data_IF_018524217512
#
_entry.id   IF_018524217512
#
_cell.length_a   1.000
_cell.length_b   1.000
_cell.length_c   1.000
_cell.angle_alpha   90.00
_cell.angle_beta   90.00
_cell.angle_gamma   90.00
#
_symmetry.space_group_name_H-M   'P 1'
#
loop_
_entity.id
_entity.type
_entity.pdbx_description
1 polymer ?
#
# COMPACT_ATOMS: atom_id res chain seq x y z
N UNK A 1 17.50 8.36 -0.57
CA UNK A 1 17.12 9.44 -1.41
C UNK A 1 18.55 9.42 -2.20
N UNK A 2 18.43 10.00 -3.48
CA UNK A 2 20.08 10.58 -4.22
C UNK A 2 19.54 12.30 -4.11
N UNK A 3 19.91 13.16 -3.48
CA UNK A 3 20.19 14.28 -4.24
C UNK A 3 21.27 14.97 -4.16
N UNK A 4 21.89 14.86 -3.09
CA UNK A 4 22.95 15.55 -2.63
C UNK A 4 23.97 13.99 -2.28
N UNK A 5 25.15 14.03 -2.73
CA UNK A 5 26.54 13.17 -2.45
C UNK A 5 27.56 13.98 -1.46
N UNK A 6 28.12 13.84 -1.06
CA UNK A 6 29.21 13.70 -0.10
C UNK A 6 30.32 14.93 -0.58
N UNK A 7 30.47 16.28 0.15
CA UNK A 7 31.47 16.99 -0.53
C UNK A 7 33.07 16.35 -0.93
N UNK A 8 33.42 16.81 -2.02
CA UNK A 8 34.87 15.85 -2.47
C UNK A 8 36.20 16.73 -0.98
N UNK A 9 37.35 16.26 -1.09
CA UNK A 9 38.26 16.75 -0.33
C UNK A 9 38.73 18.11 -0.64
N UNK A 10 40.11 18.18 -0.15
CA UNK A 10 40.75 19.28 -0.03
C UNK A 10 41.36 19.42 -1.86
N UNK A 11 41.41 18.72 -2.50
CA UNK A 11 42.12 18.23 -3.62
C UNK A 11 40.87 18.17 -4.73
N UNK A 12 40.05 18.30 -4.07
CA UNK A 12 38.48 18.05 -5.28
C UNK A 12 38.48 16.45 -5.55
N UNK A 13 38.65 15.66 -4.86
CA UNK A 13 38.62 14.51 -4.75
C UNK A 13 37.63 13.64 -4.29
N UNK A 14 36.08 13.38 -4.72
CA UNK A 14 35.29 11.94 -4.26
C UNK A 14 35.82 11.15 -3.78
N UNK A 15 35.36 10.90 -2.45
CA UNK A 15 35.45 9.33 -2.14
C UNK A 15 34.87 8.68 -2.66
N UNK A 16 35.48 7.39 -2.98
CA UNK A 16 35.01 6.19 -3.74
C UNK A 16 34.08 5.17 -1.90
N UNK A 17 33.06 4.97 -3.17
CA UNK A 17 31.84 4.06 -1.96
C UNK A 17 33.01 2.81 -1.47
N UNK A 18 32.79 1.92 0.01
CA UNK A 18 33.28 0.82 -0.14
C UNK A 18 32.37 -0.37 -0.61
N UNK A 19 32.80 -1.25 -1.08
CA UNK A 19 32.27 -3.04 -1.40
C UNK A 19 30.94 -2.94 -0.35
N UNK A 20 30.28 -3.91 -0.87
CA UNK A 20 28.84 -3.77 0.49
C UNK A 20 29.27 -5.41 0.50
N UNK A 21 29.76 -6.39 0.42
CA UNK A 21 29.30 -7.86 0.09
C UNK A 21 28.18 -8.35 -0.39
N UNK A 22 27.54 -8.02 -0.91
CA UNK A 22 26.02 -8.58 -1.09
C UNK A 22 25.98 -9.13 -2.31
N UNK A 23 26.75 -8.85 -3.43
CA UNK A 23 27.40 -9.58 -4.91
C UNK A 23 28.58 -9.47 -5.25
N UNK A 24 28.70 -9.80 -5.87
CA UNK A 24 30.06 -10.03 -6.53
C UNK A 24 30.06 -9.31 -8.45
N UNK A 25 28.61 -9.14 -8.37
CA UNK A 25 28.75 -8.51 -9.91
C UNK A 25 29.04 -7.05 -9.59
N UNK A 26 30.06 -6.04 -10.67
CA UNK A 26 30.24 -5.02 -10.72
C UNK A 26 29.46 -4.27 -11.16
N UNK A 27 28.75 -4.39 -12.19
CA UNK A 27 27.76 -3.53 -12.31
C UNK A 27 26.38 -3.44 -11.50
N UNK A 28 25.85 -4.68 -10.85
CA UNK A 28 24.96 -4.60 -9.44
C UNK A 28 24.86 -3.49 -9.27
N UNK A 29 23.87 -2.57 -8.53
CA UNK A 29 23.77 -1.52 -7.91
C UNK A 29 23.92 -1.79 -6.29
N UNK A 30 23.69 -2.71 -5.42
CA UNK A 30 23.87 -3.87 -4.68
C UNK A 30 25.33 -3.97 -4.58
N UNK A 31 26.64 -3.98 -5.29
CA UNK A 31 27.83 -3.99 -4.97
C UNK A 31 28.65 -3.07 -4.03
N UNK A 32 28.29 -1.80 -4.20
CA UNK A 32 28.51 -0.68 -3.21
C UNK A 32 28.10 -0.30 -2.50
N UNK A 33 28.63 0.09 -1.15
CA UNK A 33 27.72 0.63 -0.50
C UNK A 33 26.83 1.78 -1.19
N UNK A 34 25.82 2.97 -0.43
CA UNK A 34 25.30 4.08 -0.78
C UNK A 34 25.75 4.96 0.12
N UNK A 35 26.57 5.02 1.21
CA UNK A 35 26.01 5.63 2.06
C UNK A 35 26.78 7.28 2.06
N UNK A 36 27.47 7.60 1.55
CA UNK A 36 27.64 8.50 0.22
C UNK A 36 27.10 9.11 -0.43
N UNK A 37 25.71 8.65 -1.45
CA UNK A 37 25.42 9.44 -2.08
C UNK A 37 23.28 8.79 -1.78
N UNK A 38 23.58 8.12 -0.71
CA UNK A 38 21.81 8.29 -0.02
C UNK A 38 21.42 8.99 1.56
N UNK A 39 20.44 9.02 1.22
CA UNK A 39 20.00 9.71 2.76
C UNK A 39 21.16 10.48 3.34
N UNK A 40 21.03 11.62 2.50
CA UNK A 40 21.83 12.57 3.11
C UNK A 40 21.22 13.50 3.93
N UNK A 41 21.89 14.36 4.63
CA UNK A 41 20.84 15.18 5.81
C UNK A 41 20.43 16.38 4.76
N UNK A 42 21.52 17.22 3.63
CA UNK A 42 21.16 18.31 2.84
C UNK A 42 19.48 17.33 1.86
N UNK A 43 19.46 16.10 2.19
CA UNK A 43 18.26 15.83 0.58
C UNK A 43 17.12 16.02 1.67
N UNK A 44 17.04 15.79 3.21
CA UNK A 44 15.78 15.99 3.90
C UNK A 44 16.28 17.65 4.10
N UNK A 45 16.97 18.38 4.02
CA UNK A 45 16.89 20.09 4.18
C UNK A 45 15.77 20.47 3.26
N UNK A 46 16.34 19.61 1.77
CA UNK A 46 15.85 20.32 0.42
C UNK A 46 14.09 20.48 0.68
N UNK A 47 13.68 18.64 1.12
CA UNK A 47 12.16 18.76 1.48
C UNK A 47 11.61 19.98 2.17
N UNK A 48 12.69 20.51 3.34
CA UNK A 48 11.64 21.77 4.23
C UNK A 48 11.88 23.28 3.33
N UNK A 49 12.67 23.15 2.97
CA UNK A 49 13.04 24.05 1.85
C UNK A 49 11.78 24.37 0.80
N UNK A 50 11.24 22.84 0.13
CA UNK A 50 10.30 23.22 -0.67
C UNK A 50 8.80 22.94 0.00
N UNK A 51 9.06 22.56 1.09
CA UNK A 51 7.26 23.03 2.13
C UNK A 51 7.44 24.35 2.29
N UNK A 52 8.49 25.11 2.37
CA UNK A 52 8.46 26.50 2.86
C UNK A 52 7.85 27.76 1.29
N UNK A 53 8.29 27.27 0.31
CA UNK A 53 7.85 27.71 -1.06
C UNK A 53 6.46 27.44 -1.35
N UNK A 54 5.96 26.02 -0.63
CA UNK A 54 4.69 25.24 -1.22
C UNK A 54 3.97 26.33 0.08
N UNK A 55 4.21 26.64 1.24
CA UNK A 55 3.69 27.13 2.30
C UNK A 55 3.39 29.11 2.02
N UNK A 56 4.80 29.15 1.80
CA UNK A 56 4.28 30.76 1.29
C UNK A 56 3.35 31.17 -0.21
N UNK A 57 3.42 30.24 -0.82
CA UNK A 57 2.63 30.06 -2.15
C UNK A 57 1.09 30.31 -2.00
N UNK A 58 0.62 29.12 -0.49
CA UNK A 58 -0.35 28.97 0.14
C UNK A 58 -1.13 30.35 0.44
N UNK A 59 0.21 30.62 1.40
CA UNK A 59 -0.33 32.27 2.19
C UNK A 59 -0.80 32.98 1.47
N UNK A 60 -0.29 33.62 0.14
CA UNK A 60 -0.25 34.47 -0.89
C UNK A 60 -1.58 34.14 -1.57
N UNK A 61 -2.07 33.11 -2.36
CA UNK A 61 -3.11 32.48 -2.80
C UNK A 61 -4.51 32.13 -2.68
N UNK A 62 -4.57 31.74 -0.94
CA UNK A 62 -5.44 31.13 -0.03
C UNK A 62 -6.15 29.94 -0.84
N UNK A 63 -7.45 29.62 -0.76
CA UNK A 63 -8.15 28.00 -1.20
C UNK A 63 -7.27 27.44 -0.27
N UNK A 64 -8.10 26.15 -0.63
CA UNK A 64 -7.72 24.41 -0.27
C UNK A 64 -6.21 24.52 0.06
N UNK A 65 -5.99 23.79 1.24
CA UNK A 65 -4.31 23.44 1.54
C UNK A 65 -3.96 22.48 0.13
N UNK A 66 -2.72 23.34 -0.57
CA UNK A 66 -1.97 22.92 -1.10
C UNK A 66 -1.10 21.40 -0.57
N UNK A 67 -0.55 20.54 -0.75
CA UNK A 67 0.11 19.54 0.11
C UNK A 67 1.33 18.54 -0.91
N UNK A 68 1.96 18.92 0.01
CA UNK A 68 3.43 17.69 -0.37
C UNK A 68 3.76 16.46 -0.29
N UNK A 69 3.67 15.70 -1.24
CA UNK A 69 3.97 14.43 -1.34
C UNK A 69 5.40 14.10 -1.42
N UNK A 70 6.04 13.52 -0.72
CA UNK A 70 7.73 12.99 -1.00
C UNK A 70 7.93 11.18 -0.81
N UNK A 71 8.37 11.38 -2.46
CA UNK A 71 8.70 9.35 -2.52
C UNK A 71 9.94 9.42 -2.28
N UNK A 72 10.20 8.26 -1.27
CA UNK A 72 11.25 7.86 -1.04
C UNK A 72 11.49 6.26 -0.18
N UNK A 73 12.04 6.03 -0.82
CA UNK A 73 12.71 3.89 -0.35
C UNK A 73 13.87 3.89 0.23
N UNK A 74 13.07 4.24 1.84
CA UNK A 74 14.45 5.09 2.70
C UNK A 74 14.27 4.33 4.15
N UNK A 75 15.07 3.68 5.00
CA UNK A 75 14.42 3.08 6.67
C UNK A 75 13.97 3.83 6.90
N UNK A 76 12.95 3.85 8.20
CA UNK A 76 12.13 4.39 8.58
C UNK A 76 12.54 5.56 9.07
N UNK A 77 14.00 5.75 9.96
CA UNK A 77 14.95 6.58 10.53
C UNK A 77 15.00 7.88 9.82
N UNK A 78 14.74 7.66 8.78
CA UNK A 78 15.22 8.91 7.33
C UNK A 78 13.72 9.35 6.63
N UNK A 79 12.68 7.96 6.69
CA UNK A 79 12.13 8.71 5.80
C UNK A 79 10.79 9.55 6.98
N UNK A 80 10.82 9.14 8.52
CA UNK A 80 10.37 10.27 9.46
C UNK A 80 10.72 11.89 9.43
N UNK A 81 11.97 11.80 8.89
CA UNK A 81 12.83 13.06 9.07
C UNK A 81 11.84 14.28 7.47
N UNK A 82 11.40 13.18 6.82
CA UNK A 82 10.82 14.10 5.81
C UNK A 82 9.54 14.84 6.36
N UNK A 83 8.66 14.52 7.69
CA UNK A 83 7.57 15.27 8.37
C UNK A 83 8.13 16.46 8.74
N UNK A 84 9.39 16.95 8.69
CA UNK A 84 9.97 17.61 10.02
C UNK A 84 10.39 17.68 11.12
N UNK A 85 10.55 18.64 12.03
CA UNK A 85 11.17 18.82 13.23
C UNK A 85 10.31 19.78 14.05
N UNK A 86 10.87 19.62 15.35
CA UNK A 86 10.56 20.57 16.40
C UNK A 86 9.99 22.12 15.57
N UNK A 87 11.06 22.39 14.86
CA UNK A 87 11.10 23.59 14.19
C UNK A 87 10.72 24.15 13.04
N UNK A 88 11.16 22.99 11.94
CA UNK A 88 10.34 23.69 11.01
C UNK A 88 9.65 22.16 10.22
N UNK A 89 8.65 22.86 9.15
CA UNK A 89 7.51 21.53 8.78
C UNK A 89 8.46 21.40 7.46
N UNK A 90 8.19 19.85 7.33
CA UNK A 90 8.48 18.90 6.51
C UNK A 90 7.41 18.53 5.24
N UNK A 91 7.33 17.20 4.11
CA UNK A 91 6.17 17.01 3.53
C UNK A 91 4.93 16.62 4.53
N UNK A 92 3.95 17.14 3.87
CA UNK A 92 2.57 16.55 4.53
C UNK A 92 2.59 15.07 4.55
N UNK A 93 3.15 14.38 3.72
CA UNK A 93 3.29 12.64 3.17
C UNK A 93 4.30 12.86 2.69
N UNK A 94 5.51 11.79 3.36
CA UNK A 94 5.98 11.03 3.25
C UNK A 94 5.10 9.43 2.27
N UNK A 95 5.73 8.99 1.26
CA UNK A 95 4.85 7.81 1.11
C UNK A 95 5.70 7.08 1.78
N UNK A 96 4.67 6.10 2.20
CA UNK A 96 4.56 4.99 2.78
C UNK A 96 4.26 3.23 2.34
N UNK A 97 6.03 3.11 1.97
CA UNK A 97 6.25 1.58 1.46
C UNK A 97 6.10 0.04 1.61
N UNK A 98 6.15 0.87 3.29
CA UNK A 98 6.54 -0.34 4.05
C UNK A 98 5.08 -1.73 4.05
N UNK A 99 4.12 -1.78 3.66
CA UNK A 99 3.10 -2.40 3.33
C UNK A 99 4.02 -3.62 1.74
N UNK A 100 4.41 -2.63 0.86
CA UNK A 100 5.18 -3.14 -0.03
C UNK A 100 7.04 -4.28 0.20
N UNK A 101 7.87 -3.21 0.93
CA UNK A 101 8.97 -3.63 1.19
C UNK A 101 8.78 -4.83 2.56
N UNK A 102 8.30 -4.86 3.22
CA UNK A 102 8.57 -5.87 4.58
C UNK A 102 7.35 -7.08 4.14
N UNK A 103 6.60 -7.19 3.12
CA UNK A 103 5.93 -8.02 3.11
C UNK A 103 6.53 -8.67 1.62
N UNK A 104 7.42 -8.24 0.50
CA UNK A 104 8.42 -9.36 0.31
C UNK A 104 8.99 -10.52 0.12
N UNK A 105 8.98 -10.76 1.89
CA UNK A 105 9.45 -12.05 1.95
C UNK A 105 8.65 -13.08 2.61
N UNK A 106 6.91 -12.50 2.32
CA UNK A 106 6.19 -13.26 2.17
C UNK A 106 4.98 -12.65 3.32
N UNK A 107 3.42 -13.38 2.61
CA UNK A 107 2.47 -12.32 3.53
C UNK A 107 1.75 -13.08 4.33
N UNK A 108 2.49 -12.55 5.33
CA UNK A 108 1.09 -13.11 6.98
C UNK A 108 1.15 -11.60 7.88
N UNK A 109 0.31 -12.20 8.87
CA UNK A 109 -0.10 -11.41 9.89
C UNK A 109 0.63 -10.81 10.45
N UNK A 110 1.92 -11.52 10.89
CA UNK A 110 3.07 -10.84 11.53
C UNK A 110 3.53 -9.72 10.74
N UNK A 111 4.07 -9.88 9.26
CA UNK A 111 4.28 -8.87 8.38
C UNK A 111 3.74 -7.75 8.26
N UNK A 112 1.89 -8.20 8.47
CA UNK A 112 1.31 -6.74 8.37
C UNK A 112 1.82 -6.00 9.19
N UNK A 113 1.23 -6.99 10.23
CA UNK A 113 1.49 -5.77 11.92
C UNK A 113 3.19 -5.30 12.01
N UNK A 114 4.26 -6.19 11.39
CA UNK A 114 5.63 -5.45 11.55
C UNK A 114 5.74 -4.25 10.50
N UNK A 115 5.09 -4.00 9.11
CA UNK A 115 5.13 -2.87 8.05
C UNK A 115 4.03 -1.75 9.02
N UNK A 116 3.52 -2.27 9.71
CA UNK A 116 2.06 -1.39 10.03
C UNK A 116 2.80 -0.40 11.54
N UNK A 117 3.67 -1.16 12.40
CA UNK A 117 4.57 -0.65 13.73
C UNK A 117 5.34 0.15 12.90
N UNK A 118 6.38 -0.34 11.68
CA UNK A 118 7.58 0.22 11.33
C UNK A 118 7.35 1.84 10.89
N UNK A 119 5.85 2.20 10.76
CA UNK A 119 4.67 3.43 10.16
C UNK A 119 4.76 4.23 11.85
N UNK A 120 3.62 3.28 12.02
CA UNK A 120 3.21 4.08 13.37
C UNK A 120 3.76 4.02 14.93
N UNK A 121 4.75 3.33 15.07
CA UNK A 121 5.63 3.77 16.03
C UNK A 121 6.97 4.83 15.92
N UNK A 122 6.93 5.02 14.58
CA UNK A 122 8.04 5.81 14.73
C UNK A 122 7.39 7.25 13.70
N UNK A 123 6.57 7.50 13.33
CA UNK A 123 5.92 8.93 13.34
C UNK A 123 6.08 9.64 14.18
N UNK A 124 5.99 10.84 13.85
CA UNK A 124 6.26 12.12 14.28
C UNK A 124 4.80 12.41 14.89
N UNK A 125 4.36 13.05 16.28
CA UNK A 125 3.21 13.27 16.62
C UNK A 125 2.37 14.15 16.03
N UNK A 126 0.85 13.98 16.11
CA UNK A 126 0.36 15.38 14.79
C UNK A 126 0.79 15.11 13.42
N UNK A 127 1.49 14.07 12.53
CA UNK A 127 1.48 13.80 11.12
C UNK A 127 0.71 12.87 10.78
N UNK A 128 0.13 12.81 9.60
CA UNK A 128 -0.82 12.48 8.86
C UNK A 128 -0.23 11.06 8.35
N UNK A 129 -0.55 9.60 8.59
CA UNK A 129 -0.02 8.46 8.16
C UNK A 129 -0.41 8.20 6.56
N UNK A 130 0.74 7.43 5.82
CA UNK A 130 -0.51 7.02 4.61
C UNK A 130 -0.07 5.69 4.17
N UNK A 131 -0.99 4.55 3.62
CA UNK A 131 -0.25 3.54 3.49
C UNK A 131 -0.47 2.95 1.88
N UNK A 132 0.53 2.86 1.06
CA UNK A 132 0.42 2.34 -0.09
C UNK A 132 1.02 0.39 -0.36
N UNK A 133 0.18 -0.01 -1.31
CA UNK A 133 0.46 -1.24 -1.37
C UNK A 133 1.01 -1.81 -2.80
N UNK A 134 0.96 -0.49 -3.65
CA UNK A 134 1.06 -1.13 -4.60
C UNK A 134 1.46 0.83 -5.85
N UNK A 135 2.67 0.63 -6.84
CA UNK A 135 3.01 1.69 -7.76
C UNK A 135 3.47 0.51 -8.93
N UNK A 136 4.00 1.82 -9.95
CA UNK A 136 4.16 1.56 -11.24
C UNK A 136 5.65 1.19 -11.04
N UNK A 137 6.40 0.99 -9.95
CA UNK A 137 7.97 0.67 -10.03
C UNK A 137 7.54 -1.24 -8.74
N UNK A 138 6.64 -1.18 -8.58
CA UNK A 138 6.18 -2.71 -7.95
C UNK A 138 5.38 -3.25 -8.88
N UNK A 139 5.64 -4.69 -8.15
CA UNK A 139 4.82 -6.16 -8.93
C UNK A 139 2.94 -5.31 -8.61
N UNK A 140 2.00 -5.81 -9.69
CA UNK A 140 0.61 -5.05 -8.77
C UNK A 140 0.04 -6.14 -7.13
N UNK A 141 -0.63 -5.24 -6.65
CA UNK A 141 -0.88 -5.49 -5.51
C UNK A 141 -1.35 -7.14 -5.59
N UNK A 142 -3.08 -7.82 -6.41
CA UNK A 142 -3.16 -8.36 -6.57
C UNK A 142 -1.98 -10.27 -6.74
N UNK A 143 -1.29 -9.85 -7.68
CA UNK A 143 0.15 -10.76 -7.94
C UNK A 143 1.26 -10.74 -6.73
N UNK A 144 1.30 -9.79 -6.00
CA UNK A 144 2.32 -9.95 -5.19
C UNK A 144 1.46 -10.68 -3.58
N UNK A 145 0.48 -10.28 -2.96
CA UNK A 145 -0.44 -10.46 -2.04
C UNK A 145 -0.82 -11.82 -2.27
N UNK A 146 -1.18 -12.27 -3.42
CA UNK A 146 -2.41 -13.55 -3.74
C UNK A 146 -3.37 -12.80 -4.15
N UNK A 147 -4.33 -13.66 -5.42
CA UNK A 147 -5.35 -12.78 -5.99
C UNK A 147 -6.58 -12.75 -4.58
N UNK A 148 -6.50 -13.95 -3.76
CA UNK A 148 -7.47 -14.04 -3.02
C UNK A 148 -6.87 -13.20 -1.62
N UNK A 149 -6.71 -12.45 -1.72
CA UNK A 149 -6.29 -11.14 -0.47
C UNK A 149 -6.31 -9.74 -1.10
N UNK A 150 -7.14 -9.78 -2.75
CA UNK A 150 -7.02 -8.41 -3.27
C UNK A 150 -8.11 -7.13 -2.11
N UNK A 151 -8.86 -8.25 -1.70
CA UNK A 151 -9.93 -6.97 -0.78
C UNK A 151 -9.53 -7.02 0.34
N UNK A 152 -8.92 -8.26 1.13
CA UNK A 152 -8.06 -8.00 2.43
C UNK A 152 -7.13 -6.92 2.80
N UNK A 153 -6.47 -6.90 1.31
CA UNK A 153 -5.24 -5.80 1.25
C UNK A 153 -5.84 -4.15 1.12
N UNK A 154 -7.12 -4.04 0.24
CA UNK A 154 -7.81 -3.03 -0.21
C UNK A 154 -8.71 -2.30 1.55
N UNK A 155 -9.58 -3.49 1.94
CA UNK A 155 -9.91 -3.16 3.50
C UNK A 155 -9.03 -2.84 4.46
N UNK A 156 -7.60 -3.27 4.54
CA UNK A 156 -6.36 -2.89 5.70
C UNK A 156 -6.55 -1.39 5.32
N UNK A 157 -5.76 -0.83 4.52
CA UNK A 157 -5.63 0.16 3.75
C UNK A 157 -6.65 1.38 3.58
N UNK A 158 -7.67 0.90 3.87
CA UNK A 158 -8.54 1.42 3.95
C UNK A 158 -9.83 1.64 4.97
N UNK A 159 -8.78 0.89 5.91
CA UNK A 159 -9.85 0.93 7.36
C UNK A 159 -8.10 1.83 8.68
N UNK A 160 -7.60 1.35 8.26
CA UNK A 160 -5.63 1.79 8.67
C UNK A 160 -6.26 3.57 8.70
N UNK A 161 -5.45 4.39 10.12
CA UNK A 161 -5.99 5.81 10.06
C UNK A 161 -4.37 6.53 8.65
N UNK A 162 -5.38 7.76 8.89
CA UNK A 162 -4.25 8.70 8.15
C UNK A 162 -5.09 8.34 6.02
N UNK A 163 -4.08 8.92 5.49
CA UNK A 163 -4.51 8.38 3.83
C UNK A 163 -4.42 6.93 3.49
N UNK A 164 -5.32 6.83 2.65
CA UNK A 164 -5.25 5.47 1.40
C UNK A 164 -4.37 5.59 0.23
N UNK A 165 -3.78 5.72 -0.37
CA UNK A 165 -3.11 5.60 -1.89
C UNK A 165 -3.08 4.66 -2.54
N UNK A 166 -3.73 4.42 -3.66
CA UNK A 166 -4.34 3.68 -4.80
C UNK A 166 -3.59 3.72 -5.74
N UNK A 167 -2.76 2.80 -6.52
CA UNK A 167 -2.26 2.47 -7.89
C UNK A 167 -3.44 2.47 -8.68
N UNK A 168 -3.41 2.30 -9.81
CA UNK A 168 -4.81 2.12 -10.71
C UNK A 168 -4.55 0.78 -11.38
N UNK A 169 -5.95 -0.03 -10.89
CA UNK A 169 -6.18 -1.38 -11.14
C UNK A 169 -6.18 -2.22 -9.80
N UNK A 170 -6.01 -1.69 -8.68
CA UNK A 170 -6.08 -2.18 -7.74
C UNK A 170 -7.69 -2.49 -7.13
N UNK A 171 -8.33 -0.82 -7.45
CA UNK A 171 -9.99 -1.18 -7.40
C UNK A 171 -10.67 -2.91 -7.89
N UNK A 172 -9.57 -3.04 -9.61
CA UNK A 172 -10.54 -4.40 -9.72
C UNK A 172 -9.57 -5.17 -9.47
N UNK A 173 -8.47 -5.22 -8.71
CA UNK A 173 -7.32 -6.69 -8.32
C UNK A 173 -6.79 -6.83 -9.70
N UNK A 174 -6.67 -6.16 -10.33
CA UNK A 174 -5.39 -5.84 -12.05
C UNK A 174 -3.97 -6.93 -11.39
N UNK A 175 -4.00 -7.87 -12.13
CA UNK A 175 -2.96 -8.91 -11.87
C UNK A 175 -1.74 -8.24 -13.23
N UNK A 176 -0.14 -8.46 -12.60
CA UNK A 176 0.60 -8.37 -13.63
C UNK A 176 0.23 -8.93 -15.24
N UNK A 177 0.87 -7.79 -16.23
CA UNK A 177 0.71 -8.22 -17.27
C UNK A 177 1.64 -8.97 -17.80
N UNK A 178 1.80 -9.96 -18.85
CA UNK A 178 2.62 -10.72 -19.78
C UNK A 178 3.48 -10.25 -20.44
N UNK A 179 4.74 -9.62 -20.43
CA UNK A 179 5.87 -9.12 -20.88
C UNK A 179 6.69 -9.09 -21.43
N UNK A 180 6.72 -9.89 -22.99
CA UNK A 180 7.65 -10.56 -23.40
C UNK A 180 8.86 -9.85 -23.67
N UNK A 181 10.55 -10.07 -23.69
CA UNK A 181 11.69 -9.33 -23.88
C UNK A 181 11.33 -8.30 -25.14
N UNK A 182 10.79 -8.77 -26.03
CA UNK A 182 10.47 -7.90 -27.59
C UNK A 182 9.40 -6.63 -27.22
N UNK A 183 8.67 -7.07 -26.21
CA UNK A 183 7.83 -6.08 -25.78
C UNK A 183 8.36 -5.19 -24.38
N UNK A 184 9.63 -5.50 -24.08
CA UNK A 184 10.03 -5.04 -22.84
C UNK A 184 10.64 -3.01 -23.05
N UNK A 185 10.19 -2.47 -22.89
CA UNK A 185 10.54 -0.96 -22.95
C UNK A 185 11.35 -0.49 -21.69
N UNK A 186 10.59 -0.63 -20.23
CA UNK A 186 11.91 -0.30 -19.28
C UNK A 186 13.03 0.07 -19.25
N UNK A 187 13.55 0.47 -19.14
CA UNK A 187 15.11 0.95 -19.24
C UNK A 187 16.03 0.08 -18.43
N UNK A 188 15.76 0.05 -17.20
CA UNK A 188 16.09 -1.13 -16.03
C UNK A 188 16.24 -2.01 -16.93
N UNK A 189 15.34 -2.55 -17.21
CA UNK A 189 15.84 -4.56 -18.05
C UNK A 189 16.08 -4.08 -19.23
N UNK A 190 16.00 -3.17 -20.45
CA UNK A 190 16.56 -2.96 -21.54
C UNK A 190 17.83 -2.70 -21.08
N UNK A 191 18.65 -2.39 -20.45
CA UNK A 191 20.05 -2.42 -19.47
C UNK A 191 20.36 -3.71 -19.39
N UNK A 192 19.53 -4.56 -18.98
CA UNK A 192 19.92 -5.79 -18.78
C UNK A 192 19.94 -6.66 -20.21
N UNK A 193 20.14 -8.09 -19.76
CA UNK A 193 19.04 -8.74 -21.23
C UNK A 193 18.11 -9.97 -20.74
N UNK A 194 18.15 -10.71 -22.44
CA UNK A 194 16.75 -11.16 -22.54
C UNK A 194 16.40 -12.62 -21.68
N UNK A 195 17.65 -13.01 -21.14
CA UNK A 195 17.93 -13.84 -19.74
C UNK A 195 17.21 -13.87 -18.60
N UNK A 196 17.56 -12.44 -18.15
CA UNK A 196 17.24 -12.33 -17.06
C UNK A 196 16.41 -10.78 -16.82
N UNK A 197 16.01 -10.30 -17.52
CA UNK A 197 15.21 -9.12 -17.70
C UNK A 197 13.50 -9.25 -16.76
N UNK A 198 13.48 -9.95 -16.52
CA UNK A 198 12.06 -9.92 -15.46
C UNK A 198 12.06 -9.46 -14.34
N UNK A 199 13.81 -9.65 -13.96
CA UNK A 199 13.95 -9.35 -12.31
C UNK A 199 14.06 -8.01 -12.49
N UNK A 200 14.08 -6.82 -13.49
CA UNK A 200 14.39 -5.69 -13.65
C UNK A 200 13.22 -4.65 -14.16
N UNK A 201 12.34 -5.48 -14.90
CA UNK A 201 11.33 -4.49 -15.60
C UNK A 201 10.17 -4.66 -14.80
N UNK A 202 9.22 -3.16 -14.95
CA UNK A 202 8.15 -3.01 -14.00
C UNK A 202 7.18 -2.33 -15.17
N UNK A 203 7.32 -2.94 -16.04
CA UNK A 203 6.61 -3.38 -17.32
C UNK A 203 5.32 -4.12 -17.09
N UNK A 204 5.20 -5.07 -16.44
CA UNK A 204 3.99 -6.27 -16.02
C UNK A 204 2.78 -5.49 -15.19
N UNK A 205 3.70 -4.32 -14.56
CA UNK A 205 2.86 -3.15 -13.18
C UNK A 205 2.30 -2.31 -14.39
N UNK A 206 2.20 -1.87 -15.63
CA UNK A 206 2.54 -0.74 -16.59
C UNK A 206 1.79 -0.82 -17.54
N UNK A 207 0.67 -1.88 -17.54
CA UNK A 207 0.29 -2.53 -18.53
C UNK A 207 -1.10 -1.62 -18.60
N UNK A 208 -1.42 -1.55 -20.07
CA UNK A 208 -3.07 -0.49 -19.97
C UNK A 208 -3.95 -0.90 -19.37
N UNK A 209 -5.01 -0.14 -19.09
CA UNK A 209 -5.56 -0.23 -17.64
C UNK A 209 -7.34 -1.22 -18.13
N UNK A 210 -8.00 -1.71 -17.96
CA UNK A 210 -8.95 -2.50 -18.29
C UNK A 210 -10.15 -2.02 -18.38
N UNK A 211 -11.04 -1.30 -19.15
CA UNK A 211 -11.91 -0.55 -19.12
C UNK A 211 -12.81 -1.43 -19.03
N UNK A 212 -12.90 -2.14 -21.14
CA UNK A 212 -13.98 -3.16 -21.27
C UNK A 212 -13.61 -4.80 -22.20
N UNK A 213 -14.47 -5.19 -22.14
CA UNK A 213 -13.76 -6.66 -23.07
C UNK A 213 -13.60 -6.06 -24.42
N UNK A 214 -13.47 -5.11 -25.22
CA UNK A 214 -13.61 -4.62 -26.33
C UNK A 214 -11.85 -4.57 -26.77
N UNK A 215 -11.91 -3.67 -28.14
CA UNK A 215 -10.25 -3.36 -28.24
C UNK A 215 -9.38 -3.00 -27.62
N UNK A 216 -8.49 -3.19 -27.31
CA UNK A 216 -7.35 -2.99 -26.21
C UNK A 216 -8.24 -2.44 -24.74
N UNK A 217 -9.06 -3.40 -24.10
CA UNK A 217 -9.59 -3.38 -22.94
C UNK A 217 -10.53 -2.26 -22.98
N UNK A 218 -10.62 -1.18 -24.19
CA UNK A 218 -11.21 0.03 -23.73
C UNK A 218 -10.21 0.78 -23.81
N UNK A 219 -8.58 0.76 -23.43
CA UNK A 219 -7.87 1.83 -23.21
C UNK A 219 -7.52 2.61 -25.00
N UNK A 220 -7.75 2.14 -26.17
CA UNK A 220 -7.31 2.33 -27.06
C UNK A 220 -8.15 1.86 -28.53
N UNK A 221 -8.32 2.94 -29.74
CA UNK A 221 -8.41 2.40 -30.71
C UNK A 221 -7.94 2.02 -31.83
N UNK A 222 -6.25 2.28 -31.35
CA UNK A 222 -5.22 1.80 -32.04
C UNK A 222 -5.01 0.94 -32.52
N UNK A 223 -4.13 0.56 -33.04
CA UNK A 223 -3.83 -1.09 -33.79
C UNK A 223 -3.37 -1.61 -32.42
N UNK A 224 -1.88 -1.13 -31.95
CA UNK A 224 -0.71 -1.60 -30.98
C UNK A 224 -1.22 -0.45 -29.76
N UNK A 225 -1.03 -1.11 -28.28
CA UNK A 225 -0.56 -0.24 -27.89
C UNK A 225 0.80 -0.25 -27.34
N UNK A 226 1.21 1.12 -26.64
CA UNK A 226 2.87 1.06 -26.36
C UNK A 226 3.23 0.07 -25.15
N UNK A 227 2.34 -0.66 -24.34
CA UNK A 227 3.17 -1.97 -24.05
C UNK A 227 1.43 -2.73 -23.71
N UNK A 228 2.10 -4.37 -24.30
CA UNK A 228 0.58 -5.13 -24.39
C UNK A 228 -0.45 -5.10 -23.36
N UNK A 229 -1.62 -5.28 -23.83
CA UNK A 229 -2.70 -5.16 -22.98
C UNK A 229 -2.27 -6.47 -22.08
N UNK A 230 -3.35 -7.00 -20.63
CA UNK A 230 -3.02 -8.14 -20.19
C UNK A 230 -4.09 -9.35 -20.76
N UNK A 231 -3.90 -10.48 -20.43
CA UNK A 231 -4.41 -11.44 -21.41
C UNK A 231 -6.06 -11.69 -20.52
N UNK A 232 -5.76 -11.26 -19.25
CA UNK A 232 -7.40 -11.76 -18.69
C UNK A 232 -8.88 -10.43 -18.71
N UNK A 233 -8.37 -9.57 -19.60
CA UNK A 233 -8.73 -8.21 -20.23
C UNK A 233 -10.58 -8.43 -20.29
N UNK A 234 -11.08 -9.79 -20.52
CA UNK A 234 -11.94 -9.80 -21.14
C UNK A 234 -12.86 -10.08 -19.96
N UNK A 235 -12.70 -10.56 -18.77
CA UNK A 235 -13.09 -11.25 -17.93
C UNK A 235 -12.92 -10.25 -16.52
N UNK A 236 -11.65 -10.10 -16.53
CA UNK A 236 -11.02 -8.90 -15.63
C UNK A 236 -11.52 -7.60 -15.82
N UNK A 237 -12.26 -6.69 -16.13
CA UNK A 237 -12.51 -5.11 -16.39
C UNK A 237 -13.72 -4.52 -15.63
N UNK A 238 -13.65 -3.18 -15.81
CA UNK A 238 -14.77 -2.01 -15.11
C UNK A 238 -16.40 -2.45 -15.47
N UNK A 239 -16.35 -2.77 -16.64
CA UNK A 239 -17.83 -3.23 -17.30
C UNK A 239 -18.03 -4.52 -17.00
N UNK A 240 -17.51 -5.63 -16.94
CA UNK A 240 -17.57 -6.69 -15.98
C UNK A 240 -18.36 -6.70 -14.57
N UNK A 241 -17.24 -5.59 -14.35
CA UNK A 241 -17.11 -6.16 -12.44
C UNK A 241 -18.32 -4.48 -12.25
N UNK A 242 -18.92 -3.60 -12.97
CA UNK A 242 -19.77 -2.87 -12.49
C UNK A 242 -21.49 -3.66 -12.64
N UNK A 243 -21.32 -5.10 -13.89
CA UNK A 243 -22.41 -5.25 -14.53
C UNK A 243 -22.87 -6.78 -13.35
N UNK A 244 -21.34 -7.38 -12.61
CA UNK A 244 -21.57 -8.47 -12.09
C UNK A 244 -22.51 -8.06 -10.96
N UNK A 245 -22.86 -8.99 -9.80
CA UNK A 245 -23.80 -9.04 -8.74
C UNK A 245 -22.44 -8.68 -7.71
N UNK A 246 -21.73 -9.09 -7.45
CA UNK A 246 -20.40 -9.02 -6.55
C UNK A 246 -19.27 -8.73 -7.59
N UNK A 247 -18.07 -8.07 -7.04
CA UNK A 247 -16.61 -7.62 -7.50
C UNK A 247 -16.21 -6.75 -6.79
N UNK A 248 -15.17 -6.81 -6.90
CA UNK A 248 -13.88 -5.88 -6.23
C UNK A 248 -13.90 -4.72 -6.02
N UNK A 249 -14.35 -3.95 -7.49
CA UNK A 249 -14.58 -3.00 -7.57
C UNK A 249 -16.40 -1.85 -6.64
N UNK A 250 -16.94 -3.24 -6.65
CA UNK A 250 -18.04 -2.62 -5.87
C UNK A 250 -17.65 -3.01 -4.29
N UNK A 251 -17.24 -3.53 -3.77
CA UNK A 251 -16.31 -3.67 -2.72
C UNK A 251 -15.55 -2.81 -2.57
N UNK A 252 -14.73 -1.84 -3.30
CA UNK A 252 -14.16 -0.68 -2.79
C UNK A 252 -14.43 0.45 -3.25
N UNK A 253 -15.81 0.64 -4.16
CA UNK A 253 -17.09 1.71 -3.63
C UNK A 253 -17.65 1.22 -2.68
N UNK A 254 -17.98 0.57 -1.64
CA UNK A 254 -18.31 0.58 -0.45
C UNK A 254 -17.59 0.84 0.50
N UNK A 255 -16.10 0.15 0.09
CA UNK A 255 -14.98 1.22 0.91
C UNK A 255 -14.63 2.65 1.33
N UNK A 256 -14.89 3.34 -0.36
CA UNK A 256 -14.80 4.50 -0.19
C UNK A 256 -16.19 5.04 0.67
N UNK A 257 -17.37 4.80 0.67
CA UNK A 257 -18.44 5.13 0.91
C UNK A 257 -17.79 5.10 2.26
N UNK A 258 -17.74 3.80 3.44
CA UNK A 258 -17.67 3.66 4.14
C UNK A 258 -16.77 4.75 5.21
N UNK A 259 -15.90 4.85 4.67
CA UNK A 259 -14.34 5.62 5.02
C UNK A 259 -14.80 6.97 5.10
N UNK A 260 -16.23 7.60 4.04
CA UNK A 260 -16.57 9.16 3.86
C UNK A 260 -17.68 9.36 4.97
N UNK A 261 -18.52 8.32 5.33
CA UNK A 261 -19.67 8.12 6.28
C UNK A 261 -18.84 7.91 7.65
N UNK A 262 -18.33 7.01 7.87
CA UNK A 262 -17.54 7.01 9.21
C UNK A 262 -16.88 7.85 9.83
N UNK A 263 -17.53 8.50 10.80
CA UNK A 263 -16.39 9.61 11.71
C UNK A 263 -15.48 9.03 12.44
N UNK A 264 -15.61 7.34 13.32
CA UNK A 264 -14.73 6.79 13.56
C UNK A 264 -13.89 6.04 12.58
N UNK A 265 -13.64 6.40 11.36
CA UNK A 265 -12.33 6.20 10.33
C UNK A 265 -12.21 7.12 10.46
N UNK A 266 -12.31 8.50 10.13
CA UNK A 266 -12.20 9.70 9.76
C UNK A 266 -11.01 10.28 11.04
N UNK A 267 -11.38 9.91 12.33
CA UNK A 267 -10.76 10.78 13.41
C UNK A 267 -11.05 9.69 14.27
N UNK A 268 -11.12 8.52 14.58
CA UNK A 268 -11.14 7.51 15.36
C UNK A 268 -10.12 7.35 16.09
N UNK A 269 -9.62 6.59 17.09
CA UNK A 269 -8.66 6.38 17.76
C UNK A 269 -8.73 4.41 17.01
N UNK A 270 -7.47 3.62 17.21
CA UNK A 270 -7.02 2.47 16.88
C UNK A 270 -6.56 1.63 17.68
N UNK A 271 -6.41 0.02 17.54
CA UNK A 271 -5.82 -1.15 18.20
C UNK A 271 -5.76 -2.17 16.94
N UNK A 272 -4.45 -2.43 16.92
CA UNK A 272 -4.35 -3.89 15.82
C UNK A 272 -3.66 -4.61 16.48
N UNK A 273 -3.33 -5.98 15.65
CA UNK A 273 -2.42 -6.90 16.72
C UNK A 273 -3.01 -7.93 15.38
N UNK A 274 -1.59 -8.79 15.11
CA UNK A 274 -1.29 -10.00 14.44
C UNK A 274 -2.18 -11.19 15.81
N UNK A 275 -2.86 -12.06 15.56
CA UNK A 275 -3.23 -12.99 16.10
C UNK A 275 -2.97 -14.39 15.81
N UNK A 276 -2.96 -15.90 16.26
CA UNK A 276 -2.55 -16.85 15.78
C UNK A 276 -3.32 -17.23 14.84
N UNK A 277 -2.85 -18.46 13.96
CA UNK A 277 -3.31 -19.19 12.74
C UNK A 277 -3.58 -17.57 11.59
N UNK A 278 -2.20 -16.66 11.95
CA UNK A 278 -2.32 -15.82 10.55
C UNK A 278 -3.51 -14.76 10.86
N UNK A 279 -3.96 -14.58 11.79
CA UNK A 279 -5.39 -13.43 11.43
C UNK A 279 -4.24 -12.10 11.59
N UNK A 280 -4.74 -11.36 11.05
CA UNK A 280 -4.62 -9.58 11.57
C UNK A 280 -5.98 -8.68 11.85
N UNK A 281 -6.02 -8.58 12.88
CA UNK A 281 -7.00 -7.70 13.17
C UNK A 281 -7.14 -5.70 13.77
N UNK A 282 -7.55 -5.00 13.00
CA UNK A 282 -7.55 -3.84 13.51
C UNK A 282 -8.70 -2.94 13.50
N UNK A 283 -9.41 -2.68 14.91
CA UNK A 283 -10.20 -1.83 15.42
C UNK A 283 -10.08 -0.72 15.19
N UNK A 284 -10.96 0.52 14.87
CA UNK A 284 -11.47 1.57 15.11
C UNK A 284 -12.21 2.02 15.98
N UNK A 285 -12.38 3.20 16.54
CA UNK A 285 -13.31 3.30 17.52
C UNK A 285 -12.97 5.15 18.05
N UNK A 286 -14.23 5.45 18.10
CA UNK A 286 -14.75 6.65 18.54
C UNK A 286 -16.01 7.07 19.56
N UNK A 287 -15.88 7.44 20.77
CA UNK A 287 -16.10 7.91 21.57
C UNK A 287 -17.57 7.99 21.24
N UNK A 288 -19.11 7.87 21.27
CA UNK A 288 -20.47 8.25 20.75
C UNK A 288 -20.50 7.52 19.50
N UNK A 289 -19.68 7.35 18.73
CA UNK A 289 -19.41 6.79 17.55
C UNK A 289 -19.88 4.86 17.72
N UNK A 290 -20.13 4.29 16.16
CA UNK A 290 -20.09 2.65 16.34
C UNK A 290 -18.56 2.65 15.92
N UNK A 291 -17.72 1.62 16.64
CA UNK A 291 -16.51 0.62 16.70
C UNK A 291 -16.67 -0.08 14.96
N UNK A 292 -15.45 -0.06 14.32
CA UNK A 292 -15.67 -0.83 13.50
C UNK A 292 -14.29 -1.72 14.05
N UNK A 293 -14.44 -3.21 12.91
CA UNK A 293 -13.56 -4.06 13.41
C UNK A 293 -13.16 -5.02 11.72
N UNK A 294 -12.18 -4.61 11.17
CA UNK A 294 -11.62 -5.45 9.99
C UNK A 294 -11.09 -6.87 10.85
N UNK A 295 -10.94 -8.04 10.46
CA UNK A 295 -10.25 -8.71 10.28
C UNK A 295 -9.92 -9.89 9.20
N UNK A 296 -8.77 -9.89 8.85
CA UNK A 296 -8.53 -11.11 8.01
C UNK A 296 -7.51 -12.25 8.02
N UNK A 297 -7.79 -13.15 7.72
CA UNK A 297 -6.86 -14.40 7.72
C UNK A 297 -5.85 -14.22 6.06
N UNK A 298 -4.99 -13.94 6.93
CA UNK A 298 -3.60 -14.19 6.29
C UNK A 298 -2.80 -15.66 5.62
N UNK A 299 -3.71 -16.47 6.36
CA UNK A 299 -2.97 -18.20 5.85
C UNK A 299 -3.39 -18.70 5.11
N UNK A 300 -2.97 -19.88 4.92
CA UNK A 300 -3.78 -20.53 3.67
C UNK A 300 -4.41 -21.68 4.14
N UNK A 301 -5.03 -21.70 4.73
CA UNK A 301 -6.26 -22.62 5.56
C UNK A 301 -7.04 -21.95 6.17
N UNK A 302 -8.64 -22.73 5.74
CA UNK A 302 -9.69 -22.06 7.10
C UNK A 302 -8.92 -22.38 8.70
N UNK A 303 -9.01 -21.25 9.33
CA UNK A 303 -9.13 -21.26 10.38
C UNK A 303 -10.35 -20.34 11.22
N UNK A 304 -10.11 -20.43 12.49
CA UNK A 304 -11.42 -19.78 13.75
C UNK A 304 -10.45 -18.92 14.60
N UNK A 305 -10.67 -17.99 14.87
CA UNK A 305 -10.31 -17.13 16.21
C UNK A 305 -11.48 -16.28 17.04
N UNK A 306 -11.18 -16.51 18.79
CA UNK A 306 -12.19 -15.65 19.51
C UNK A 306 -11.33 -14.05 19.35
N UNK A 307 -12.09 -13.31 18.78
CA UNK A 307 -11.62 -11.83 18.75
C UNK A 307 -11.96 -11.42 20.14
N UNK A 308 -12.76 -11.81 21.01
CA UNK A 308 -13.69 -11.11 22.36
C UNK A 308 -12.18 -11.42 23.35
N UNK A 309 -11.80 -12.42 23.22
CA UNK A 309 -10.67 -13.71 24.12
C UNK A 309 -9.37 -12.73 23.43
N UNK A 310 -9.17 -12.75 22.17
CA UNK A 310 -7.32 -13.23 21.64
C UNK A 310 -7.09 -11.60 21.10
N UNK A 311 -8.36 -10.77 21.14
CA UNK A 311 -7.88 -9.26 20.20
C UNK A 311 -8.37 -8.13 21.13
N UNK A 312 -9.57 -7.91 21.78
CA UNK A 312 -9.85 -6.99 22.87
C UNK A 312 -11.12 -7.64 23.60
N UNK A 313 -11.06 -7.52 24.53
CA UNK A 313 -11.94 -8.11 25.72
C UNK A 313 -13.71 -7.28 25.91
N UNK A 314 -13.43 -6.19 25.68
CA UNK A 314 -14.26 -5.15 25.11
C UNK A 314 -15.11 -4.98 23.96
N UNK A 315 -14.99 -6.14 23.42
CA UNK A 315 -15.89 -5.94 22.10
C UNK A 315 -17.00 -7.13 22.36
N UNK A 316 -18.43 -6.78 21.91
CA UNK A 316 -19.19 -7.05 21.85
C UNK A 316 -19.43 -8.51 21.60
N UNK A 317 -20.44 -9.83 21.78
CA UNK A 317 -19.95 -11.28 21.71
C UNK A 317 -20.81 -10.92 20.30
N UNK A 318 -21.05 -10.30 19.47
CA UNK A 318 -21.61 -10.49 17.79
C UNK A 318 -21.05 -9.11 17.58
N UNK A 319 -21.34 -9.07 16.07
CA UNK A 319 -21.13 -7.39 15.71
C UNK A 319 -21.57 -7.99 14.14
N UNK A 320 -22.15 -6.60 13.47
CA UNK A 320 -22.62 -6.56 12.08
C UNK A 320 -21.74 -6.96 10.87
N UNK A 321 -21.70 -7.80 10.02
CA UNK A 321 -20.60 -7.84 8.71
C UNK A 321 -21.31 -6.87 8.08
N UNK A 322 -20.22 -5.78 8.05
CA UNK A 322 -20.92 -4.67 6.76
C UNK A 322 -20.10 -4.99 5.04
N UNK A 323 -19.21 -5.31 5.69
CA UNK A 323 -18.20 -5.67 4.31
C UNK A 323 -16.93 -6.67 4.58
N UNK A 324 -17.59 -7.62 2.93
CA UNK A 324 -16.46 -8.82 3.16
C UNK A 324 -15.78 -8.84 1.68
N UNK A 325 -14.90 -9.84 1.49
CA UNK A 325 -14.27 -10.39 0.38
C UNK A 325 -15.32 -10.78 -0.20
N UNK A 326 -14.96 -10.68 -1.91
CA UNK A 326 -15.33 -11.00 -3.21
C UNK A 326 -15.89 -12.80 -2.48
N UNK A 327 -14.82 -13.64 -2.17
CA UNK A 327 -15.15 -14.80 -1.91
C UNK A 327 -15.89 -15.21 -0.40
N UNK A 328 -16.28 -14.21 0.24
CA UNK A 328 -17.02 -14.95 1.50
C UNK A 328 -18.37 -15.35 1.09
N UNK A 329 -18.82 -16.43 1.84
CA UNK A 329 -20.42 -17.19 1.65
C UNK A 329 -21.20 -15.95 2.76
N UNK A 330 -20.58 -15.69 3.53
CA UNK A 330 -21.36 -14.51 5.04
C UNK A 330 -21.76 -13.54 3.79
N UNK A 331 -23.45 -13.56 4.12
CA UNK A 331 -24.10 -12.13 3.65
C UNK A 331 -23.78 -10.60 4.69
N UNK A 332 -23.57 -10.06 3.65
CA UNK A 332 -23.54 -8.64 4.26
C UNK A 332 -25.06 -8.12 5.29
N UNK A 333 -24.87 -7.24 6.49
CA UNK A 333 -25.95 -6.88 7.07
C UNK A 333 -26.50 -8.05 8.67
N UNK A 334 -25.70 -9.45 7.58
CA UNK A 334 -25.64 -10.64 8.99
C UNK A 334 -25.01 -10.56 10.39
N UNK A 335 -25.17 -10.78 11.71
CA UNK A 335 -24.50 -10.70 12.69
C UNK A 335 -23.82 -11.86 12.82
N UNK A 336 -22.59 -11.77 13.20
CA UNK A 336 -21.39 -12.18 13.28
C UNK A 336 -20.73 -12.66 14.45
N UNK A 337 -21.22 -14.14 14.83
CA UNK A 337 -20.50 -14.32 16.22
C UNK A 337 -18.96 -14.17 16.49
N UNK A 338 -18.17 -12.89 16.97
CA UNK A 338 -17.02 -12.59 17.08
C UNK A 338 -16.13 -14.26 18.40
N UNK A 339 -16.80 -14.86 18.97
CA UNK A 339 -16.09 -15.55 19.98
C UNK A 339 -15.88 -17.08 19.21
N UNK A 340 -16.32 -17.34 17.75
CA UNK A 340 -15.82 -18.50 17.55
C UNK A 340 -15.61 -17.90 15.95
N UNK A 341 -15.17 -16.98 15.09
CA UNK A 341 -15.16 -16.41 13.84
C UNK A 341 -14.27 -17.28 12.98
N UNK A 342 -15.01 -18.58 11.92
CA UNK A 342 -14.04 -19.06 10.77
C UNK A 342 -14.08 -18.11 9.60
N UNK A 343 -12.86 -17.99 9.40
CA UNK A 343 -12.81 -17.21 7.85
C UNK A 343 -11.87 -17.93 7.38
N UNK A 344 -12.27 -18.13 6.04
CA UNK A 344 -11.46 -18.99 4.74
C UNK A 344 -9.99 -18.57 4.58
N UNK A 345 -9.12 -19.01 3.69
CA UNK A 345 -7.74 -18.21 3.53
C UNK A 345 -8.28 -17.01 2.55
N UNK A 346 -7.06 -16.34 3.06
CA UNK A 346 -7.59 -14.93 2.56
C UNK A 346 -8.80 -14.20 2.63
N UNK A 347 -9.97 -14.53 3.28
CA UNK A 347 -11.36 -14.37 3.70
C UNK A 347 -10.72 -12.86 4.47
N UNK A 348 -11.48 -11.68 4.09
CA UNK A 348 -11.18 -10.69 5.16
C UNK A 348 -12.79 -9.92 5.20
N UNK A 349 -13.56 -9.77 6.71
CA UNK A 349 -14.32 -9.13 7.12
C UNK A 349 -14.12 -7.35 7.52
N UNK A 350 -15.19 -6.79 7.48
CA UNK A 350 -15.37 -5.62 8.29
C UNK A 350 -16.75 -5.44 9.05
N UNK A 351 -16.40 -5.73 10.20
CA UNK A 351 -17.57 -5.57 11.35
C UNK A 351 -17.81 -4.42 11.93
N UNK A 352 -19.17 -4.00 12.09
CA UNK A 352 -19.29 -2.54 12.71
C UNK A 352 -20.66 -3.25 13.87
N UNK A 353 -19.92 -2.37 15.34
CA UNK A 353 -20.90 -2.58 16.47
C UNK A 353 -20.89 -1.64 17.25
N UNK A 354 -22.27 -1.14 18.16
CA UNK A 354 -21.84 -0.42 19.25
C UNK A 354 -20.57 -0.63 20.64
N UNK A 355 -19.45 0.01 20.45
CA UNK A 355 -18.75 -0.51 22.01
C UNK A 355 -19.73 -0.46 23.00
N UNK A 356 -19.92 -1.39 23.91
CA UNK A 356 -20.08 -0.86 25.25
C UNK A 356 -19.38 0.22 25.77
#
# INVERSE_FOLDING_TARGET
PVLFEVEPDENGQYPDEPVSGNTEDKDDRAYLKNDLIENRPETIDMVYQWRQVMDDYQRIHGGDTRVLLIETYAPAAYTMQMYGNRTVEGAHLPFNFNLITVLKQGVSAAYVQQAVDEWLKNMPARRTANWVIGNHDQRRAASRYGVQRTDAMNMLVMTLPGASVTYQGEELGMIDGVISWEDTVDPAACNSNKDIYENFTRDPSRTPFQWTAGTNAGFSNASKTWLPIAPDYQTLNVDVENSSANSHLKIYKSLIELRKSSKTLQEGSYKYKALANNFFALKRYLTGESTLVYIANFGNDTSTVDLQQDFDVFLPAAMTLTISSLDSTKASGSEIDIKSLTLAAGEALILTGTAN
#
